data_IF_623385083492
#
_entry.id   IF_623385083492
#
_cell.length_a   1.000
_cell.length_b   1.000
_cell.length_c   1.000
_cell.angle_alpha   90.00
_cell.angle_beta   90.00
_cell.angle_gamma   90.00
#
_symmetry.space_group_name_H-M   'P 1'
#
loop_
_entity.id
_entity.type
_entity.pdbx_description
1 polymer ?
#
# COMPACT_ATOMS: atom_id res chain seq x y z
N UNK A 1 49.81 -4.56 27.51
CA UNK A 1 50.35 -5.03 26.32
C UNK A 1 49.54 -4.46 25.22
N UNK A 2 50.29 -4.31 24.52
CA UNK A 2 49.97 -3.41 23.41
C UNK A 2 49.22 -3.85 22.09
N UNK A 3 47.99 -3.70 21.69
CA UNK A 3 47.38 -3.77 20.78
C UNK A 3 47.60 -2.94 19.33
N UNK A 4 48.71 -3.93 18.79
CA UNK A 4 49.03 -3.33 17.13
C UNK A 4 48.07 -2.92 16.10
N UNK A 5 47.22 -1.70 16.32
CA UNK A 5 46.23 -1.53 15.28
C UNK A 5 46.45 -1.37 13.88
N UNK A 6 46.63 -1.95 12.48
CA UNK A 6 47.21 -2.19 11.68
C UNK A 6 45.66 -0.69 10.54
N UNK A 7 46.23 -0.18 9.91
CA UNK A 7 45.18 1.10 8.64
C UNK A 7 45.03 1.83 8.92
N UNK A 8 46.00 3.05 8.30
CA UNK A 8 45.32 4.37 7.96
C UNK A 8 44.15 4.10 6.77
N UNK A 9 43.07 4.01 6.87
CA UNK A 9 41.66 4.06 5.90
C UNK A 9 41.49 5.48 5.94
N UNK A 10 42.27 5.88 4.31
CA UNK A 10 42.49 7.05 3.74
C UNK A 10 41.50 6.86 2.27
N UNK A 11 40.67 7.87 2.38
CA UNK A 11 39.35 7.11 0.84
C UNK A 11 40.18 7.91 0.11
N UNK A 12 39.77 7.77 -1.40
CA UNK A 12 40.49 7.72 -2.49
C UNK A 12 40.34 9.52 -3.07
N UNK A 13 39.51 10.43 -2.31
CA UNK A 13 39.23 11.51 -2.67
C UNK A 13 39.58 11.87 -1.35
N UNK A 14 39.36 13.76 -1.69
CA UNK A 14 39.72 14.38 -0.47
C UNK A 14 38.60 14.82 0.59
N UNK A 15 38.62 14.25 1.65
CA UNK A 15 37.36 14.47 2.41
C UNK A 15 37.11 15.91 3.13
N UNK A 16 38.29 16.78 3.05
CA UNK A 16 38.44 18.11 4.03
C UNK A 16 37.62 18.96 3.18
N UNK A 17 37.67 18.61 1.52
CA UNK A 17 37.41 19.25 0.91
C UNK A 17 35.59 19.19 0.44
N UNK A 18 35.18 18.42 1.35
CA UNK A 18 33.70 17.97 1.72
C UNK A 18 33.22 18.34 3.05
N UNK A 19 33.98 19.38 3.88
CA UNK A 19 34.09 19.89 5.27
C UNK A 19 33.91 18.93 5.84
N UNK A 20 34.54 17.37 5.89
CA UNK A 20 33.99 16.52 6.81
C UNK A 20 35.79 16.36 7.17
N UNK A 21 35.54 16.47 8.74
CA UNK A 21 37.40 16.36 9.50
C UNK A 21 37.38 15.13 10.35
N UNK A 22 38.56 14.25 10.25
CA UNK A 22 38.53 13.23 11.34
C UNK A 22 37.45 12.92 12.32
N UNK A 23 37.31 13.85 13.11
CA UNK A 23 36.74 13.84 14.40
C UNK A 23 35.02 14.16 14.16
N UNK A 24 34.57 14.65 12.91
CA UNK A 24 33.32 14.80 12.30
C UNK A 24 32.83 13.78 11.59
N UNK A 25 33.16 12.02 11.75
CA UNK A 25 32.74 11.06 10.28
C UNK A 25 31.65 10.84 10.94
N UNK A 26 30.47 11.04 10.23
CA UNK A 26 28.91 10.66 10.79
C UNK A 26 28.99 9.10 11.25
N UNK A 27 28.33 8.67 11.89
CA UNK A 27 27.84 7.29 12.68
C UNK A 27 27.95 6.00 12.23
N UNK A 28 28.72 4.84 12.16
CA UNK A 28 28.10 4.25 10.87
C UNK A 28 27.38 2.89 11.13
N UNK A 29 25.91 3.22 10.09
CA UNK A 29 24.99 2.59 10.72
C UNK A 29 25.03 1.14 10.48
N UNK A 30 24.58 0.53 11.55
CA UNK A 30 24.64 -0.86 12.28
C UNK A 30 24.55 -1.83 11.32
N UNK A 31 23.00 -1.77 10.57
CA UNK A 31 22.12 -2.46 9.60
C UNK A 31 21.15 -1.69 8.49
N UNK A 32 20.13 -2.47 7.92
CA UNK A 32 19.21 -1.67 6.86
C UNK A 32 18.44 -1.26 7.91
N UNK A 33 18.17 -0.14 7.46
CA UNK A 33 16.45 1.05 8.11
C UNK A 33 15.72 0.03 8.10
N UNK A 34 14.72 -0.12 8.98
CA UNK A 34 13.52 -0.92 9.10
C UNK A 34 12.57 -0.23 7.58
N UNK A 35 11.59 -1.01 7.15
CA UNK A 35 10.80 -1.39 5.72
C UNK A 35 10.08 -0.18 6.81
N UNK A 36 9.28 0.08 7.63
CA UNK A 36 8.03 0.62 8.19
C UNK A 36 9.11 1.46 9.16
N UNK A 37 9.23 2.93 9.04
CA UNK A 37 9.92 3.55 10.13
C UNK A 37 8.97 3.96 10.81
N UNK A 38 9.18 4.86 12.08
CA UNK A 38 8.20 5.21 13.05
C UNK A 38 7.72 6.23 12.73
N UNK A 39 6.64 6.30 12.28
CA UNK A 39 5.68 8.10 12.31
C UNK A 39 5.31 8.82 13.77
N UNK A 40 5.63 9.91 14.14
CA UNK A 40 5.02 10.48 15.02
C UNK A 40 4.06 10.56 15.46
N UNK A 41 3.33 10.93 13.50
CA UNK A 41 1.80 11.21 14.11
C UNK A 41 0.70 10.60 13.15
N UNK A 42 0.16 9.30 13.66
CA UNK A 42 -0.92 8.68 13.26
C UNK A 42 -2.37 9.82 12.29
N UNK A 43 -2.50 8.29 11.66
CA UNK A 43 -3.88 9.32 10.81
C UNK A 43 -5.15 9.65 11.79
N UNK A 44 -5.83 10.50 11.35
CA UNK A 44 -7.27 10.84 12.53
C UNK A 44 -7.77 9.78 11.99
N UNK A 45 -9.02 9.70 13.79
CA UNK A 45 -9.80 8.58 13.12
C UNK A 45 -10.90 9.10 12.24
N UNK A 46 -12.20 8.03 11.78
CA UNK A 46 -12.98 7.98 10.48
C UNK A 46 -14.42 9.28 11.48
N UNK A 47 -14.73 10.09 10.31
CA UNK A 47 -16.37 10.86 10.85
C UNK A 47 -16.77 9.52 11.29
N UNK A 48 -17.91 10.09 12.02
CA UNK A 48 -19.03 9.39 12.82
C UNK A 48 -20.49 10.17 13.07
N UNK A 49 -21.24 9.31 12.13
CA UNK A 49 -22.60 10.01 12.42
C UNK A 49 -23.19 9.04 10.78
N UNK A 50 -24.38 9.38 11.32
CA UNK A 50 -25.41 8.57 10.62
C UNK A 50 -25.58 9.03 8.98
N UNK A 51 -25.28 10.16 8.42
CA UNK A 51 -24.99 10.54 7.16
C UNK A 51 -23.45 9.72 6.74
N UNK A 52 -22.73 9.87 7.23
CA UNK A 52 -21.42 8.89 7.07
C UNK A 52 -21.37 7.33 6.68
N UNK A 53 -22.56 6.89 7.74
CA UNK A 53 -22.55 5.24 8.09
C UNK A 53 -23.77 5.30 6.74
N UNK A 54 -24.81 6.13 6.46
CA UNK A 54 -25.76 5.35 5.13
C UNK A 54 -24.71 5.83 3.76
N UNK A 55 -24.18 6.89 3.42
CA UNK A 55 -22.84 6.29 2.50
C UNK A 55 -21.91 5.54 2.60
N UNK A 56 -21.44 4.97 3.33
CA UNK A 56 -20.68 3.95 3.49
C UNK A 56 -21.39 2.52 3.03
N UNK A 57 -22.82 2.48 3.79
CA UNK A 57 -23.60 1.35 3.06
C UNK A 57 -24.36 1.14 2.00
N UNK A 58 -24.41 2.45 1.65
CA UNK A 58 -24.49 2.37 -0.06
C UNK A 58 -23.96 2.55 -0.75
N UNK A 59 -22.42 2.57 -0.51
CA UNK A 59 -21.26 2.61 -1.56
C UNK A 59 -21.09 0.80 -1.56
N UNK A 60 -21.00 0.51 -0.52
CA UNK A 60 -21.58 -1.17 -0.28
C UNK A 60 -22.16 -2.36 -0.96
N UNK A 61 -23.37 -1.70 -1.00
CA UNK A 61 -24.56 -1.88 -1.79
C UNK A 61 -24.36 -2.18 -3.58
N UNK A 62 -23.93 -0.97 -3.33
CA UNK A 62 -23.67 -0.56 -5.15
C UNK A 62 -22.37 -1.14 -5.05
N UNK A 63 -21.55 -1.87 -4.84
CA UNK A 63 -20.33 -2.14 -5.28
C UNK A 63 -21.04 -4.21 -5.36
N UNK A 64 -22.16 -4.50 -4.47
CA UNK A 64 -22.37 -5.48 -5.04
C UNK A 64 -23.49 -5.82 -5.97
N UNK A 65 -24.33 -5.01 -6.14
CA UNK A 65 -25.63 -4.66 -7.15
C UNK A 65 -24.70 -4.54 -8.26
N UNK A 66 -23.53 -3.80 -9.07
CA UNK A 66 -23.01 -3.92 -9.95
C UNK A 66 -22.23 -4.79 -10.60
N UNK A 67 -21.92 -6.14 -9.47
CA UNK A 67 -21.01 -7.64 -10.02
C UNK A 67 -22.61 -8.19 -10.31
N UNK A 68 -23.66 -7.62 -10.09
CA UNK A 68 -25.08 -9.16 -10.76
C UNK A 68 -25.55 -7.74 -12.11
N UNK A 69 -24.88 -6.56 -12.22
CA UNK A 69 -25.39 -6.00 -13.61
C UNK A 69 -24.90 -6.57 -14.80
N UNK A 70 -25.76 -6.61 -15.84
CA UNK A 70 -25.13 -7.29 -17.29
C UNK A 70 -23.66 -6.70 -17.59
N UNK A 71 -23.58 -5.18 -17.39
CA UNK A 71 -22.09 -4.60 -17.60
C UNK A 71 -21.60 -5.26 -16.90
N UNK A 72 -20.93 -5.70 -15.35
CA UNK A 72 -20.03 -6.87 -15.24
C UNK A 72 -19.32 -7.65 -16.34
N UNK A 73 -18.94 -7.18 -17.35
CA UNK A 73 -17.94 -8.20 -18.13
C UNK A 73 -17.06 -9.12 -17.65
N UNK A 74 -17.31 -10.36 -17.14
CA UNK A 74 -16.41 -11.41 -16.18
C UNK A 74 -15.32 -11.49 -17.24
N UNK A 75 -13.54 -11.23 -17.26
CA UNK A 75 -12.75 -11.97 -17.99
C UNK A 75 -12.89 -12.81 -18.86
N UNK A 76 -12.78 -13.48 -19.84
CA UNK A 76 -12.51 -13.93 -20.63
C UNK A 76 -11.82 -15.83 -19.93
N UNK A 77 -12.38 -16.71 -19.05
CA UNK A 77 -11.64 -17.51 -18.81
C UNK A 77 -11.35 -18.27 -20.33
N UNK A 78 -9.97 -18.87 -20.62
CA UNK A 78 -9.84 -19.32 -21.60
C UNK A 78 -9.88 -20.97 -21.86
N UNK A 79 -11.08 -20.99 -22.80
CA UNK A 79 -11.19 -22.31 -22.94
C UNK A 79 -10.70 -23.77 -22.54
N UNK A 80 -11.60 -24.13 -21.32
CA UNK A 80 -10.97 -26.05 -21.16
C UNK A 80 -11.37 -26.46 -21.79
N UNK A 81 -10.76 -27.17 -22.66
CA UNK A 81 -11.14 -28.02 -23.60
C UNK A 81 -12.09 -29.33 -22.83
N UNK A 82 -13.00 -29.18 -24.13
CA UNK A 82 -14.03 -29.99 -24.02
C UNK A 82 -13.53 -31.49 -24.14
N UNK A 83 -14.74 -31.97 -22.84
CA UNK A 83 -14.50 -33.23 -22.26
C UNK A 83 -13.93 -33.90 -21.13
N UNK A 84 -14.35 -33.35 -19.89
CA UNK A 84 -13.72 -33.39 -18.71
C UNK A 84 -14.67 -33.80 -17.89
N UNK A 85 -15.78 -34.46 -17.59
CA UNK A 85 -17.02 -34.60 -16.67
C UNK A 85 -16.25 -34.28 -15.48
N UNK A 86 -16.30 -33.12 -15.24
CA UNK A 86 -15.69 -32.12 -14.08
C UNK A 86 -16.60 -32.66 -12.78
N UNK A 87 -16.45 -33.96 -12.20
CA UNK A 87 -16.48 -34.09 -10.68
C UNK A 87 -14.96 -33.45 -10.71
N UNK A 88 -15.38 -32.17 -9.82
CA UNK A 88 -14.70 -31.15 -9.45
C UNK A 88 -14.83 -31.32 -8.03
N UNK A 89 -14.18 -31.78 -7.12
CA UNK A 89 -14.70 -32.09 -5.81
C UNK A 89 -14.92 -30.79 -5.02
N UNK A 90 -16.01 -30.71 -4.01
CA UNK A 90 -16.41 -29.38 -3.63
C UNK A 90 -15.43 -28.88 -2.94
N UNK A 91 -14.06 -29.33 -2.47
CA UNK A 91 -12.75 -28.69 -2.10
C UNK A 91 -12.52 -27.94 -2.88
N UNK A 92 -12.79 -28.11 -4.29
CA UNK A 92 -11.33 -27.72 -5.43
C UNK A 92 -12.13 -26.30 -5.99
N UNK A 93 -13.24 -26.49 -5.74
CA UNK A 93 -14.18 -25.12 -5.87
C UNK A 93 -13.79 -24.36 -5.07
N UNK A 94 -14.05 -24.50 -3.81
CA UNK A 94 -14.27 -23.18 -2.10
C UNK A 94 -12.47 -23.47 -2.30
N UNK A 95 -11.51 -23.83 -2.51
CA UNK A 95 -10.22 -23.40 -2.71
C UNK A 95 -9.86 -22.81 -4.05
N UNK A 96 -10.43 -22.41 -5.12
CA UNK A 96 -10.36 -21.68 -6.30
C UNK A 96 -11.68 -20.20 -6.07
N UNK A 97 -12.30 -20.49 -5.42
CA UNK A 97 -13.54 -19.36 -4.60
C UNK A 97 -12.20 -18.40 -4.07
N UNK A 98 -11.78 -19.24 -2.75
CA UNK A 98 -11.10 -18.31 -2.22
C UNK A 98 -9.99 -17.23 -2.74
N UNK A 99 -9.32 -18.67 -3.06
CA UNK A 99 -7.99 -17.18 -4.52
C UNK A 99 -8.70 -16.18 -4.94
N UNK A 100 -9.94 -16.15 -5.54
CA UNK A 100 -10.48 -14.88 -6.81
C UNK A 100 -10.98 -14.08 -5.72
N UNK A 101 -11.45 -14.35 -4.25
CA UNK A 101 -11.53 -13.35 -3.29
C UNK A 101 -10.53 -12.77 -3.11
N UNK A 102 -9.47 -13.27 -2.57
CA UNK A 102 -7.97 -12.96 -2.37
C UNK A 102 -7.01 -12.01 -3.19
N UNK A 103 -7.60 -12.39 -4.58
CA UNK A 103 -7.36 -11.60 -5.40
C UNK A 103 -8.38 -10.62 -6.28
N UNK A 104 -9.16 -10.18 -5.29
CA UNK A 104 -10.08 -9.02 -6.03
C UNK A 104 -9.12 -7.59 -6.11
N UNK A 105 -8.73 -7.40 -6.96
CA UNK A 105 -7.89 -6.46 -7.14
C UNK A 105 -8.65 -5.17 -6.75
N UNK A 106 -10.25 -5.19 -6.82
CA UNK A 106 -10.99 -3.66 -6.49
C UNK A 106 -10.96 -3.98 -4.86
N UNK A 107 -10.80 -5.20 -4.32
CA UNK A 107 -11.13 -4.85 -2.76
C UNK A 107 -9.67 -4.47 -2.21
N UNK A 108 -8.65 -4.85 -2.51
CA UNK A 108 -6.97 -4.11 -2.24
C UNK A 108 -6.96 -2.53 -2.83
N UNK A 109 -7.53 -2.71 -3.76
CA UNK A 109 -7.10 -1.39 -4.25
C UNK A 109 -8.15 -0.05 -3.67
N UNK A 110 -8.96 0.03 -2.93
CA UNK A 110 -9.39 0.74 -1.84
C UNK A 110 -9.30 0.58 -0.23
N UNK A 111 -8.47 -0.79 0.45
CA UNK A 111 -7.95 -1.08 1.22
C UNK A 111 -7.16 -0.21 1.79
N UNK A 112 -6.18 -0.42 0.79
CA UNK A 112 -4.82 0.26 0.86
C UNK A 112 -5.17 2.15 0.24
N UNK A 113 -6.09 2.70 0.12
CA UNK A 113 -6.02 3.62 -0.75
C UNK A 113 -6.85 5.24 0.26
N UNK A 114 -6.87 4.71 1.33
CA UNK A 114 -7.81 5.30 2.29
C UNK A 114 -6.55 6.92 2.78
N UNK A 115 -5.16 6.98 2.02
CA UNK A 115 -4.42 8.33 2.01
C UNK A 115 -4.46 8.87 0.79
N UNK A 116 -5.33 9.07 -0.01
CA UNK A 116 -5.34 10.17 -0.63
C UNK A 116 -6.30 11.42 -0.43
N UNK A 117 -5.20 12.40 0.34
CA UNK A 117 -5.01 13.28 1.09
C UNK A 117 -6.44 14.52 0.32
N UNK A 118 -7.63 14.34 0.93
CA UNK A 118 -8.07 15.44 1.20
C UNK A 118 -7.59 16.73 1.52
N UNK A 119 -6.76 17.21 -0.03
CA UNK A 119 -6.68 18.61 0.12
C UNK A 119 -7.73 19.37 -0.70
N UNK A 120 -8.55 19.49 0.08
CA UNK A 120 -9.98 20.46 -0.77
C UNK A 120 -9.30 21.92 -0.98
N UNK A 121 -9.59 22.07 -1.83
CA UNK A 121 -9.65 23.16 -3.14
C UNK A 121 -9.97 24.35 -2.10
N UNK A 122 -9.29 24.28 -0.84
CA UNK A 122 -9.85 25.75 -0.04
C UNK A 122 -9.76 27.33 -0.62
N UNK A 123 -9.58 27.57 -2.20
CA UNK A 123 -9.72 28.64 -2.85
C UNK A 123 -11.53 28.94 -3.17
N UNK A 124 -11.97 29.02 -2.63
CA UNK A 124 -13.38 29.56 -2.93
C UNK A 124 -13.15 30.77 -2.77
N UNK A 125 -12.97 31.77 -3.73
CA UNK A 125 -13.07 33.25 -3.63
C UNK A 125 -13.74 33.85 -3.32
N UNK A 126 -13.42 34.69 -1.93
CA UNK A 126 -14.08 35.49 -1.30
C UNK A 126 -14.59 36.62 -2.27
N UNK A 127 -15.59 36.78 -3.27
CA UNK A 127 -15.89 38.13 -3.73
C UNK A 127 -16.57 39.09 -2.75
N UNK A 128 -15.93 39.70 -2.67
CA UNK A 128 -15.92 40.95 -2.09
C UNK A 128 -16.51 41.76 -3.10
N UNK A 129 -18.30 42.43 -2.81
CA UNK A 129 -18.57 43.13 -3.35
C UNK A 129 -18.51 44.99 -2.94
#
# INVERSE_FOLDING_TARGET
>A
MAGKGRGIAAFTFNIEALGLTRGSMPETQRGPTPLFPQIEYKPGPLKAGEDEDYMRALKQEMRGRMKDLPFNIKPHAGKGDTNRKAKISSKDKEELLNKLDENDYIANYFEDGDDYGGGSDDNMDEATY
#
